data_IF_839833722915
#
_entry.id   IF_839833722915
#
_cell.length_a   1.000
_cell.length_b   1.000
_cell.length_c   1.000
_cell.angle_alpha   90.00
_cell.angle_beta   90.00
_cell.angle_gamma   90.00
#
_symmetry.space_group_name_H-M   'P 1'
#
loop_
_entity.id
_entity.type
_entity.pdbx_description
1 polymer ?
#
# COMPACT_ATOMS: atom_id res chain seq x y z
N UNK A 1 -15.84 2.57 23.91
CA UNK A 1 -15.36 2.76 22.30
C UNK A 1 -15.32 1.59 21.94
N UNK A 2 -15.02 2.07 20.27
CA UNK A 2 -15.67 0.87 19.51
C UNK A 2 -14.20 0.59 19.15
N UNK A 3 -13.47 1.12 18.81
CA UNK A 3 -11.98 1.14 17.77
C UNK A 3 -11.00 2.32 18.38
N UNK A 4 -9.87 1.81 18.02
CA UNK A 4 -8.89 2.92 18.10
C UNK A 4 -7.78 2.56 17.09
N UNK A 5 -7.59 3.77 16.63
CA UNK A 5 -6.82 3.32 14.89
C UNK A 5 -5.46 3.05 15.49
N UNK A 6 -4.50 2.94 14.57
CA UNK A 6 -2.96 2.06 15.18
C UNK A 6 -1.66 3.83 15.14
N UNK A 7 -1.15 4.22 15.98
CA UNK A 7 -0.44 4.35 15.84
C UNK A 7 -0.80 6.25 15.93
N UNK A 8 -2.10 6.30 15.70
CA UNK A 8 -2.40 7.88 15.59
C UNK A 8 -3.67 8.01 16.61
N UNK A 9 -4.37 6.86 17.38
CA UNK A 9 -4.47 7.08 18.52
C UNK A 9 -6.23 7.54 19.01
N UNK A 10 -6.59 7.78 17.37
CA UNK A 10 -8.22 8.25 17.19
C UNK A 10 -8.86 7.10 18.20
N UNK A 11 -9.92 7.75 18.84
CA UNK A 11 -11.11 7.20 19.51
C UNK A 11 -12.39 7.23 18.94
N UNK A 12 -12.92 6.05 18.53
CA UNK A 12 -14.43 6.73 18.39
C UNK A 12 -15.53 6.86 19.34
N UNK A 13 -15.95 7.85 19.95
CA UNK A 13 -16.99 7.64 21.52
C UNK A 13 -18.17 7.86 20.68
N UNK A 14 -19.28 8.13 19.31
CA UNK A 14 -20.13 7.93 18.79
C UNK A 14 -21.05 7.03 19.96
N UNK A 15 -20.62 6.15 20.20
CA UNK A 15 -21.46 5.00 20.83
C UNK A 15 -21.66 4.97 22.18
N UNK A 16 -22.56 6.00 22.75
CA UNK A 16 -22.88 5.56 24.36
C UNK A 16 -23.59 4.43 24.56
N UNK A 17 -23.22 3.80 25.84
CA UNK A 17 -24.37 2.60 26.62
C UNK A 17 -24.39 2.78 28.00
N UNK A 18 -25.80 2.05 28.38
CA UNK A 18 -26.17 1.96 29.67
C UNK A 18 -25.39 2.17 30.76
N UNK A 19 -25.03 2.18 32.17
CA UNK A 19 -23.93 1.65 32.99
C UNK A 19 -23.41 0.33 33.04
N UNK A 20 -24.68 -0.01 33.39
CA UNK A 20 -25.20 -1.53 33.80
C UNK A 20 -24.71 -2.35 32.73
N UNK A 21 -24.69 -2.24 31.33
CA UNK A 21 -24.22 -2.86 30.24
C UNK A 21 -22.53 -2.95 30.32
N UNK A 22 -22.01 -2.15 30.71
CA UNK A 22 -20.69 -2.22 30.68
C UNK A 22 -20.08 -1.90 31.82
N UNK A 23 -21.09 -2.16 33.19
CA UNK A 23 -20.09 -2.12 34.78
C UNK A 23 -19.46 -3.42 34.39
N UNK A 24 -19.63 -4.42 33.85
CA UNK A 24 -18.50 -6.23 34.18
C UNK A 24 -18.28 -6.01 32.93
N UNK A 25 -16.85 -6.23 32.98
CA UNK A 25 -15.96 -7.10 31.37
C UNK A 25 -15.44 -5.64 31.15
N UNK A 26 -15.78 -4.45 31.65
CA UNK A 26 -14.73 -3.49 30.63
C UNK A 26 -13.95 -2.71 31.86
N UNK A 27 -13.24 -2.00 31.74
CA UNK A 27 -12.22 -1.05 32.00
C UNK A 27 -12.76 -0.24 32.03
N UNK A 28 -13.15 1.05 33.63
CA UNK A 28 -13.71 2.28 33.22
C UNK A 28 -12.64 3.52 33.21
N UNK A 29 -12.58 4.38 32.38
CA UNK A 29 -11.56 5.42 31.96
C UNK A 29 -12.25 6.68 32.35
N UNK A 30 -11.39 7.08 32.47
CA UNK A 30 -12.04 8.99 32.75
C UNK A 30 -11.20 9.92 31.88
N UNK A 31 -12.04 11.20 31.45
CA UNK A 31 -11.64 12.01 30.81
C UNK A 31 -9.98 12.19 30.36
N UNK A 32 -9.16 12.28 29.84
CA UNK A 32 -7.47 12.18 29.18
C UNK A 32 -6.78 10.82 29.81
N UNK A 33 -7.30 10.05 30.63
CA UNK A 33 -6.74 8.85 30.62
C UNK A 33 -6.16 8.21 29.33
N UNK A 34 -4.95 8.03 29.62
CA UNK A 34 -4.11 6.99 28.42
C UNK A 34 -3.98 6.28 28.28
N UNK A 35 -4.56 5.35 27.68
CA UNK A 35 -4.88 3.92 27.11
C UNK A 35 -4.01 2.91 26.18
N UNK A 36 -3.39 2.23 26.52
CA UNK A 36 -2.11 1.23 26.33
C UNK A 36 -2.49 -0.02 26.08
N UNK A 37 -2.68 -0.77 24.75
CA UNK A 37 -3.01 -2.19 24.11
C UNK A 37 -1.60 -2.95 25.24
N UNK A 38 -2.55 -4.25 25.97
CA UNK A 38 -1.88 -5.00 26.61
C UNK A 38 -1.39 -6.11 25.89
N UNK A 39 -2.20 -6.56 24.61
CA UNK A 39 -1.94 -8.05 24.11
C UNK A 39 -1.53 -7.89 22.56
N UNK A 40 -1.06 -8.88 22.26
CA UNK A 40 -0.79 -9.35 20.88
C UNK A 40 -1.68 -9.40 19.89
N UNK A 41 -1.66 -8.91 18.61
CA UNK A 41 -0.97 -8.12 17.89
C UNK A 41 -0.67 -6.39 18.52
N UNK A 42 -2.15 -6.28 19.06
CA UNK A 42 -2.55 -4.89 19.39
C UNK A 42 -1.35 -4.12 19.52
N UNK A 43 -0.96 -4.44 20.87
CA UNK A 43 -0.14 -3.89 21.17
C UNK A 43 1.38 -3.61 20.36
N UNK A 44 2.25 -4.59 19.93
CA UNK A 44 2.94 -4.49 19.00
C UNK A 44 2.31 -3.70 18.02
N UNK A 45 1.29 -3.38 17.52
CA UNK A 45 0.99 -2.43 16.07
C UNK A 45 0.90 -1.21 16.92
N UNK A 46 0.90 -0.89 18.48
CA UNK A 46 1.47 0.72 18.88
C UNK A 46 -0.11 0.99 19.39
N UNK A 47 -1.42 0.13 19.38
CA UNK A 47 -2.58 0.75 19.31
C UNK A 47 -2.61 0.95 21.13
N UNK A 48 -2.39 2.19 21.10
CA UNK A 48 -2.79 3.37 22.17
C UNK A 48 -3.81 4.33 22.05
N UNK A 49 -4.17 5.46 23.01
CA UNK A 49 -5.15 5.96 22.67
C UNK A 49 -5.00 7.42 23.66
N UNK A 50 -5.53 8.52 23.88
CA UNK A 50 -5.96 9.33 24.28
C UNK A 50 -7.12 9.32 24.50
N UNK A 51 -8.40 9.43 25.94
CA UNK A 51 -9.53 9.01 26.42
C UNK A 51 -10.14 10.39 26.33
N UNK A 52 -10.39 10.78 24.83
CA UNK A 52 -11.01 12.17 24.59
C UNK A 52 -12.78 12.49 24.28
N UNK A 53 -13.52 13.64 25.00
CA UNK A 53 -14.69 13.49 24.37
C UNK A 53 -16.06 12.75 24.98
N UNK A 54 -15.27 12.48 26.09
CA UNK A 54 -16.34 11.06 26.70
C UNK A 54 -17.43 12.08 27.48
N UNK A 55 -18.79 11.39 27.22
CA UNK A 55 -19.97 11.74 28.16
C UNK A 55 -19.98 12.26 29.41
N UNK A 56 -20.30 12.70 29.84
CA UNK A 56 -19.73 12.49 31.25
C UNK A 56 -18.58 12.63 31.80
N UNK A 57 -17.41 12.44 31.23
CA UNK A 57 -15.93 12.34 31.38
C UNK A 57 -16.51 10.66 31.62
N UNK A 58 -17.22 10.23 31.29
CA UNK A 58 -16.82 8.81 31.76
C UNK A 58 -16.71 7.92 30.41
N UNK A 59 -15.92 7.20 30.59
CA UNK A 59 -15.66 5.95 29.47
C UNK A 59 -15.88 4.53 30.18
N UNK A 60 -15.61 3.56 28.59
CA UNK A 60 -14.79 2.49 28.73
C UNK A 60 -14.57 1.52 27.82
N UNK A 61 -13.72 0.48 28.24
CA UNK A 61 -12.65 -0.21 27.24
C UNK A 61 -12.58 -0.97 27.47
N UNK A 62 -11.73 -2.08 26.63
CA UNK A 62 -11.63 -3.09 26.54
C UNK A 62 -10.84 -3.71 27.92
N UNK A 63 -10.78 -4.93 28.50
CA UNK A 63 -9.81 -5.18 30.00
C UNK A 63 -8.35 -5.37 29.61
N UNK A 64 -8.43 -5.08 27.77
CA UNK A 64 -7.00 -5.81 27.31
C UNK A 64 -6.28 -4.17 27.18
N UNK A 65 -6.88 -3.22 27.73
CA UNK A 65 -5.56 -2.34 27.60
C UNK A 65 -5.45 -2.03 29.34
N UNK A 66 -3.56 -1.11 29.26
CA UNK A 66 -3.97 -0.39 30.54
C UNK A 66 -4.23 1.00 30.13
N UNK A 67 -4.80 1.44 31.39
CA UNK A 67 -5.26 2.50 31.64
C UNK A 67 -3.90 3.53 32.69
N UNK A 68 -3.40 4.08 31.96
CA UNK A 68 -2.22 5.45 32.49
C UNK A 68 -3.21 6.90 33.10
N UNK A 69 -3.64 6.83 34.22
CA UNK A 69 -4.24 8.39 34.98
C UNK A 69 -2.81 8.81 35.44
N UNK A 70 -2.43 10.20 34.43
CA UNK A 70 -1.49 11.03 35.17
C UNK A 70 -2.01 11.87 36.04
N UNK A 71 -1.20 12.20 37.31
CA UNK A 71 -1.31 13.31 38.27
C UNK A 71 -1.31 14.58 37.90
N UNK A 72 -1.46 15.59 38.47
CA UNK A 72 -1.23 17.13 38.08
C UNK A 72 -0.50 17.36 37.32
N UNK A 73 -0.57 17.98 36.35
CA UNK A 73 1.12 18.82 35.47
C UNK A 73 1.45 17.66 34.44
N UNK A 74 1.22 16.35 34.22
CA UNK A 74 1.35 15.50 32.94
C UNK A 74 1.11 15.69 32.03
N UNK A 75 1.68 15.57 31.44
CA UNK A 75 1.18 16.32 29.58
C UNK A 75 1.26 14.66 28.77
N UNK A 76 0.01 14.37 29.20
CA UNK A 76 -0.68 12.52 28.37
C UNK A 76 0.08 12.53 27.20
N UNK A 77 -0.06 13.19 26.12
CA UNK A 77 -0.01 13.63 24.90
C UNK A 77 1.37 13.15 24.10
N UNK A 78 2.77 13.65 25.51
CA UNK A 78 3.94 13.62 25.50
C UNK A 78 4.70 11.89 25.54
N UNK A 79 3.49 11.07 26.51
CA UNK A 79 3.59 10.16 26.53
C UNK A 79 3.00 9.35 25.93
N UNK A 80 2.21 9.36 24.95
CA UNK A 80 1.50 8.29 23.72
C UNK A 80 2.24 8.52 22.85
N UNK A 81 3.33 9.96 22.63
CA UNK A 81 4.15 9.84 21.44
C UNK A 81 5.45 8.79 21.88
N UNK A 82 5.74 8.50 22.84
CA UNK A 82 6.48 8.51 23.80
C UNK A 82 5.88 6.55 23.74
N UNK A 83 5.28 6.23 23.45
CA UNK A 83 4.62 4.55 24.01
C UNK A 83 4.83 4.16 22.86
N UNK A 84 4.20 4.96 21.72
CA UNK A 84 4.24 4.23 20.39
C UNK A 84 5.60 4.03 19.52
N UNK A 85 6.30 4.88 20.09
CA UNK A 85 7.62 4.64 19.38
C UNK A 85 8.16 3.10 18.94
N UNK A 86 8.61 2.45 17.80
CA UNK A 86 9.01 0.89 17.76
C UNK A 86 9.86 0.86 18.91
N UNK A 87 10.99 1.24 18.86
CA UNK A 87 11.79 0.95 20.16
C UNK A 87 11.29 0.79 21.32
N UNK A 88 10.09 1.55 21.66
CA UNK A 88 9.54 1.22 23.14
C UNK A 88 8.44 0.29 23.28
N UNK A 89 8.06 -0.08 21.71
CA UNK A 89 7.04 -1.02 21.56
C UNK A 89 7.79 -3.02 21.58
N UNK A 90 9.00 -2.91 21.36
CA UNK A 90 10.03 -3.76 20.81
C UNK A 90 10.31 -4.14 22.04
N UNK A 91 10.43 -2.71 23.24
CA UNK A 91 10.81 -3.14 24.48
C UNK A 91 9.88 -4.04 24.97
N UNK A 92 8.48 -3.40 24.92
CA UNK A 92 7.59 -3.94 25.45
C UNK A 92 7.25 -5.61 25.05
N UNK A 93 7.16 -5.58 23.94
CA UNK A 93 7.11 -7.03 23.21
C UNK A 93 7.97 -8.54 23.98
N UNK A 94 9.55 -7.37 24.45
CA UNK A 94 10.75 -8.35 24.92
C UNK A 94 9.90 -8.66 26.42
N UNK A 95 9.26 -8.10 26.88
CA UNK A 95 8.48 -8.28 27.94
C UNK A 95 7.24 -9.03 28.65
N UNK A 96 6.77 -9.57 27.39
CA UNK A 96 5.49 -9.75 27.56
C UNK A 96 5.26 -11.31 27.76
N UNK A 97 4.19 -11.83 28.73
CA UNK A 97 4.16 -13.07 29.49
C UNK A 97 3.22 -13.94 28.79
N UNK A 98 3.21 -14.62 28.86
CA UNK A 98 2.10 -15.39 28.30
C UNK A 98 2.16 -16.45 27.52
N UNK A 99 1.30 -17.58 26.50
CA UNK A 99 1.34 -18.50 25.36
C UNK A 99 1.49 -17.63 24.08
N UNK A 100 1.97 -18.18 23.15
CA UNK A 100 2.10 -17.64 21.96
C UNK A 100 0.64 -17.26 21.13
N UNK A 101 0.56 -16.17 20.67
CA UNK A 101 -0.68 -15.70 20.10
C UNK A 101 -1.57 -14.74 21.21
N UNK A 102 -1.56 -15.30 22.40
CA UNK A 102 -1.85 -14.41 23.83
C UNK A 102 -1.01 -13.72 24.68
N UNK A 103 -0.07 -13.72 24.22
CA UNK A 103 1.11 -12.26 25.23
C UNK A 103 0.30 -11.41 25.67
N UNK A 104 0.91 -10.43 26.75
CA UNK A 104 0.82 -9.33 27.45
C UNK A 104 1.81 -8.57 28.01
N UNK A 105 1.45 -7.83 27.54
CA UNK A 105 2.83 -6.74 28.62
C UNK A 105 1.99 -6.60 30.19
N UNK A 106 2.64 -6.80 30.93
CA UNK A 106 2.41 -6.36 32.07
C UNK A 106 2.34 -5.35 32.53
N UNK A 107 1.62 -5.15 33.73
CA UNK A 107 1.75 -3.61 34.58
C UNK A 107 3.13 -3.35 35.29
N UNK A 108 3.81 -4.05 35.25
CA UNK A 108 5.06 -3.61 35.78
C UNK A 108 6.09 -3.55 35.06
N UNK A 109 5.78 -3.90 33.93
CA UNK A 109 6.17 -3.06 32.77
C UNK A 109 6.53 -1.13 32.72
N UNK A 110 5.24 -0.87 32.22
CA UNK A 110 4.97 0.17 32.54
C UNK A 110 5.37 1.02 33.24
N UNK A 111 5.50 0.63 34.95
CA UNK A 111 5.70 1.48 36.34
C UNK A 111 7.12 1.18 36.65
N UNK A 112 8.17 0.37 35.60
CA UNK A 112 9.56 0.63 35.74
C UNK A 112 10.12 1.21 34.57
N UNK A 113 9.53 1.33 33.84
CA UNK A 113 9.41 2.18 32.35
C UNK A 113 10.22 3.16 32.66
N UNK A 114 11.85 3.40 32.25
CA UNK A 114 12.48 4.89 32.30
C UNK A 114 12.08 6.33 31.22
N UNK A 115 11.60 7.05 31.87
CA UNK A 115 10.95 8.10 30.27
C UNK A 115 12.28 9.25 30.85
N UNK A 116 12.68 9.50 29.72
CA UNK A 116 13.88 10.89 29.35
C UNK A 116 12.33 11.71 29.61
N UNK A 117 11.83 12.68 30.61
CA UNK A 117 11.01 13.54 30.76
C UNK A 117 11.44 15.18 30.78
N UNK A 118 11.86 15.78 29.88
CA UNK A 118 12.36 17.07 29.24
C UNK A 118 11.04 18.18 30.22
N UNK A 119 11.51 19.22 29.99
CA UNK A 119 11.01 20.32 30.55
C UNK A 119 9.71 20.47 29.98
N UNK A 120 8.22 20.48 30.52
CA UNK A 120 6.93 20.79 30.30
C UNK A 120 6.45 21.50 28.77
N UNK A 121 7.69 22.72 28.71
CA UNK A 121 7.45 23.40 27.35
C UNK A 121 8.16 22.92 26.34
N UNK A 122 9.43 21.85 26.70
CA UNK A 122 9.88 21.05 25.78
C UNK A 122 8.54 20.17 24.99
N UNK A 123 8.52 19.48 26.19
CA UNK A 123 7.31 18.35 25.46
C UNK A 123 6.30 19.14 24.71
N UNK A 124 5.18 19.93 24.85
CA UNK A 124 5.15 20.82 24.45
C UNK A 124 5.01 21.03 22.89
N UNK A 125 6.33 21.67 22.60
CA UNK A 125 7.16 22.08 20.96
C UNK A 125 7.23 20.70 20.47
N UNK A 126 7.59 19.56 21.25
CA UNK A 126 8.00 18.27 20.26
C UNK A 126 6.37 17.48 20.06
N UNK A 127 5.30 17.84 20.53
CA UNK A 127 4.28 17.18 20.57
C UNK A 127 3.19 18.12 19.06
N UNK A 128 4.02 19.84 19.47
CA UNK A 128 3.07 20.24 18.45
C UNK A 128 3.79 20.04 16.90
N UNK A 129 4.68 19.41 17.09
CA UNK A 129 5.62 18.98 15.69
C UNK A 129 5.12 17.61 15.22
N UNK A 130 5.34 16.40 16.11
CA UNK A 130 4.77 15.39 15.84
C UNK A 130 3.10 15.36 15.51
N UNK A 131 2.35 16.29 16.19
CA UNK A 131 0.65 16.63 15.68
C UNK A 131 0.81 16.85 14.28
N UNK A 132 1.57 18.09 13.98
CA UNK A 132 1.26 18.84 12.38
C UNK A 132 2.33 17.59 11.41
N UNK A 133 3.30 16.81 12.14
CA UNK A 133 3.51 16.18 10.71
C UNK A 133 2.62 14.80 10.36
N UNK A 134 1.36 14.58 11.68
CA UNK A 134 1.05 13.10 11.82
C UNK A 134 -0.60 13.72 10.38
N UNK A 135 -1.14 14.97 11.02
CA UNK A 135 -1.75 15.85 10.51
C UNK A 135 -1.72 15.77 8.75
N UNK A 136 -0.84 16.68 8.64
CA UNK A 136 0.35 16.63 6.99
C UNK A 136 0.13 15.22 6.23
N UNK A 137 0.64 13.87 6.82
CA UNK A 137 0.35 13.23 6.29
C UNK A 137 -1.07 12.17 5.85
N UNK A 138 -1.79 12.79 6.82
CA UNK A 138 -3.47 12.50 7.00
C UNK A 138 -3.74 13.30 5.32
N UNK A 139 -3.87 14.69 5.53
CA UNK A 139 -3.86 15.41 4.48
C UNK A 139 -3.79 15.35 3.22
N UNK A 140 -2.07 14.60 3.08
CA UNK A 140 -1.64 13.70 1.75
C UNK A 140 -2.25 12.70 1.63
N UNK A 141 -3.07 11.68 2.01
CA UNK A 141 -3.45 10.54 2.23
C UNK A 141 -4.91 10.32 1.44
N UNK A 142 -5.76 11.76 1.91
CA UNK A 142 -6.87 11.60 1.66
C UNK A 142 -6.61 12.84 0.16
N UNK A 143 -6.10 13.84 0.26
CA UNK A 143 -5.61 14.47 -1.17
C UNK A 143 -5.30 13.39 -2.17
N UNK A 144 -4.22 12.36 -1.68
CA UNK A 144 -4.14 10.90 -2.97
C UNK A 144 -4.88 10.63 -3.23
N UNK A 145 -5.84 9.71 -2.53
CA UNK A 145 -7.47 9.20 -2.54
C UNK A 145 -8.59 9.92 -3.56
N UNK A 146 -8.33 11.08 -3.19
CA UNK A 146 -9.38 12.44 -3.81
C UNK A 146 -8.72 12.56 -4.92
N UNK A 147 -7.86 12.67 -5.46
CA UNK A 147 -6.89 12.90 -6.76
C UNK A 147 -7.22 11.19 -7.48
N UNK A 148 -6.96 10.02 -6.97
CA UNK A 148 -7.60 8.92 -8.18
C UNK A 148 -8.72 8.52 -8.35
N UNK A 149 -9.72 9.42 -7.61
CA UNK A 149 -11.38 9.25 -7.75
C UNK A 149 -11.64 10.48 -8.87
N UNK A 150 -11.00 11.76 -8.24
CA UNK A 150 -11.13 12.56 -10.02
C UNK A 150 -10.55 12.02 -11.24
N UNK A 151 -9.86 11.73 -11.44
CA UNK A 151 -8.86 10.92 -12.25
C UNK A 151 -9.78 10.09 -13.37
N UNK A 152 -10.29 9.14 -12.07
CA UNK A 152 -11.14 8.28 -12.50
C UNK A 152 -12.74 8.81 -13.42
N UNK A 153 -13.13 9.61 -12.57
CA UNK A 153 -14.58 10.15 -13.08
C UNK A 153 -14.35 10.99 -14.13
N UNK A 154 -13.26 11.89 -13.92
CA UNK A 154 -12.84 12.91 -15.35
C UNK A 154 -12.60 11.82 -16.78
N UNK A 155 -11.97 10.57 -16.48
CA UNK A 155 -11.85 9.31 -17.41
C UNK A 155 -12.97 9.02 -18.00
N UNK A 156 -14.19 8.61 -17.18
CA UNK A 156 -15.54 7.94 -17.12
C UNK A 156 -16.56 9.61 -17.95
N UNK A 157 -16.24 10.85 -17.70
CA UNK A 157 -17.12 11.68 -18.08
C UNK A 157 -16.68 11.83 -19.96
N UNK A 158 -15.27 11.90 -20.01
CA UNK A 158 -14.29 12.12 -21.43
C UNK A 158 -14.50 11.15 -22.14
N UNK A 159 -14.53 9.72 -21.48
CA UNK A 159 -13.97 8.61 -22.71
C UNK A 159 -15.18 7.65 -22.24
N UNK A 160 -16.06 8.04 -21.36
CA UNK A 160 -17.07 6.84 -21.14
C UNK A 160 -16.51 5.77 -20.61
N UNK A 161 -17.66 4.37 -19.99
CA UNK A 161 -16.99 3.15 -19.33
C UNK A 161 -16.49 2.42 -20.66
N UNK A 162 -15.33 1.96 -20.44
CA UNK A 162 -14.98 1.38 -21.88
C UNK A 162 -15.07 -0.18 -21.48
N UNK A 163 -15.76 -0.60 -20.86
CA UNK A 163 -16.33 -2.12 -20.26
C UNK A 163 -17.78 -2.19 -21.37
N UNK A 164 -18.60 -1.32 -21.15
CA UNK A 164 -20.04 -0.96 -21.72
C UNK A 164 -19.57 -0.33 -23.11
N UNK A 165 -18.42 0.39 -23.51
CA UNK A 165 -17.97 1.32 -24.51
C UNK A 165 -19.79 2.14 -24.46
N UNK A 166 -19.63 3.04 -23.66
CA UNK A 166 -21.08 3.93 -23.64
C UNK A 166 -20.42 4.87 -24.70
N UNK A 167 -19.62 4.98 -25.25
CA UNK A 167 -19.02 6.09 -26.14
C UNK A 167 -19.46 5.42 -28.12
N UNK A 168 -20.01 4.16 -27.40
CA UNK A 168 -20.10 3.40 -29.07
C UNK A 168 -19.14 3.75 -29.85
N UNK A 169 -17.61 3.86 -29.30
CA UNK A 169 -16.70 3.95 -30.43
C UNK A 169 -16.40 2.70 -31.06
N UNK A 170 -15.73 2.96 -31.99
CA UNK A 170 -15.39 1.60 -32.95
C UNK A 170 -14.04 0.83 -32.54
N UNK A 171 -14.48 -0.41 -32.20
CA UNK A 171 -13.98 -1.43 -31.60
C UNK A 171 -12.58 -1.83 -32.65
N UNK A 172 -11.34 -1.86 -31.56
CA UNK A 172 -10.07 -2.18 -32.23
C UNK A 172 -9.95 -3.20 -31.58
N UNK A 173 -8.97 -4.79 -32.50
CA UNK A 173 -8.24 -6.18 -32.15
C UNK A 173 -6.96 -4.62 -30.89
N UNK A 174 -6.60 -5.77 -29.85
CA UNK A 174 -6.04 -4.91 -29.51
C UNK A 174 -4.17 -5.43 -30.27
N UNK A 175 -3.94 -6.37 -31.21
CA UNK A 175 -3.36 -6.26 -32.16
C UNK A 175 -3.08 -5.48 -33.31
N UNK A 176 -4.33 -4.59 -33.35
CA UNK A 176 -4.15 -3.74 -34.54
C UNK A 176 -3.65 -2.89 -33.78
N UNK A 177 -3.90 -2.45 -32.69
CA UNK A 177 -3.48 -0.93 -32.14
C UNK A 177 -2.15 -0.95 -31.49
N UNK A 178 -1.19 -2.12 -31.17
CA UNK A 178 0.18 -1.96 -31.06
C UNK A 178 0.66 -3.86 -30.87
N UNK A 179 2.17 -3.62 -31.22
CA UNK A 179 3.03 -4.87 -30.80
C UNK A 179 2.99 -5.33 -29.53
N UNK A 180 2.79 -6.99 -29.29
CA UNK A 180 2.67 -7.23 -28.10
C UNK A 180 3.88 -8.20 -27.82
N UNK A 181 4.05 -8.30 -27.28
CA UNK A 181 5.76 -9.35 -26.39
C UNK A 181 5.90 -9.47 -25.54
N UNK A 182 6.58 -10.28 -24.76
CA UNK A 182 7.26 -10.60 -23.23
C UNK A 182 8.31 -9.77 -23.11
N UNK A 183 9.00 -9.29 -22.16
CA UNK A 183 10.81 -9.51 -21.69
C UNK A 183 11.16 -10.72 -21.81
N UNK A 184 12.06 -10.55 -21.34
CA UNK A 184 13.33 -11.62 -21.14
C UNK A 184 14.40 -11.79 -20.35
N UNK A 185 14.97 -12.64 -19.39
CA UNK A 185 15.65 -13.00 -18.59
C UNK A 185 17.16 -13.12 -19.31
N UNK A 186 18.09 -12.93 -19.67
CA UNK A 186 19.36 -13.32 -19.36
C UNK A 186 20.20 -14.20 -17.99
N UNK A 187 20.55 -15.29 -18.53
CA UNK A 187 20.84 -16.24 -17.54
C UNK A 187 21.37 -15.84 -15.98
N UNK A 188 20.88 -15.92 -14.85
CA UNK A 188 21.61 -15.35 -13.52
C UNK A 188 23.04 -16.21 -13.48
N UNK A 189 23.25 -17.16 -13.96
CA UNK A 189 24.59 -17.51 -13.99
C UNK A 189 25.42 -17.20 -14.34
N UNK A 190 25.26 -16.12 -15.47
CA UNK A 190 26.64 -14.87 -15.34
C UNK A 190 26.22 -13.73 -15.34
N UNK A 191 27.18 -13.33 -14.07
CA UNK A 191 26.89 -11.89 -13.40
C UNK A 191 27.57 -10.51 -14.77
N UNK A 192 28.62 -11.19 -15.08
CA UNK A 192 28.35 -9.97 -15.96
C UNK A 192 27.74 -9.70 -17.07
N UNK A 193 26.41 -10.44 -17.41
CA UNK A 193 25.28 -10.02 -18.23
C UNK A 193 24.48 -9.06 -17.05
N UNK A 194 24.90 -8.76 -15.83
CA UNK A 194 24.01 -7.73 -15.39
C UNK A 194 24.55 -6.41 -14.56
N UNK A 195 26.59 -6.38 -14.93
CA UNK A 195 27.02 -5.48 -15.16
C UNK A 195 27.08 -4.14 -16.74
N UNK A 196 26.06 -3.47 -16.88
CA UNK A 196 25.64 -2.92 -18.11
C UNK A 196 24.75 -1.12 -17.57
N UNK A 197 24.61 -1.12 -18.78
CA UNK A 197 23.98 0.62 -18.68
C UNK A 197 22.42 0.41 -19.10
N UNK A 198 22.45 -0.53 -19.72
CA UNK A 198 20.41 -1.08 -20.48
C UNK A 198 19.62 -1.53 -19.33
N UNK A 199 19.20 -0.57 -18.58
CA UNK A 199 17.74 -0.81 -17.97
C UNK A 199 17.25 -1.82 -18.46
N UNK A 200 16.57 -2.89 -16.77
CA UNK A 200 16.23 -4.03 -17.16
C UNK A 200 14.95 -4.18 -15.87
N UNK A 201 13.95 -4.00 -16.59
CA UNK A 201 12.78 -3.90 -15.51
C UNK A 201 12.36 -4.94 -15.39
N UNK A 202 11.73 -5.42 -13.93
CA UNK A 202 10.98 -6.21 -13.75
C UNK A 202 9.59 -5.83 -12.87
N UNK A 203 8.82 -6.82 -13.36
CA UNK A 203 7.31 -6.62 -13.06
C UNK A 203 6.99 -5.57 -11.75
N UNK A 204 7.77 -6.20 -10.18
CA UNK A 204 7.44 -5.32 -9.05
C UNK A 204 7.95 -3.89 -9.23
N UNK A 205 8.84 -3.38 -10.49
CA UNK A 205 8.94 -1.83 -10.17
C UNK A 205 7.95 -0.82 -11.04
N UNK A 206 6.94 -1.26 -11.70
CA UNK A 206 5.86 -0.52 -12.61
C UNK A 206 4.72 -0.33 -11.53
N UNK A 207 4.36 1.18 -11.45
CA UNK A 207 4.11 2.21 -10.50
C UNK A 207 2.91 2.78 -11.27
N UNK A 208 2.32 2.01 -12.26
CA UNK A 208 1.02 3.11 -13.10
C UNK A 208 1.60 4.53 -13.49
N UNK A 209 2.39 4.07 -13.84
CA UNK A 209 3.16 5.62 -14.17
C UNK A 209 4.00 5.70 -15.04
N UNK A 210 5.00 6.70 -15.86
CA UNK A 210 5.97 6.90 -16.04
C UNK A 210 7.52 6.40 -15.28
N UNK A 211 8.13 5.34 -16.27
CA UNK A 211 9.60 4.83 -15.43
C UNK A 211 10.54 5.51 -16.12
N UNK A 212 11.27 5.33 -15.48
CA UNK A 212 12.95 6.54 -15.86
C UNK A 212 14.07 5.44 -15.95
N UNK A 213 14.25 4.65 -14.99
CA UNK A 213 15.56 3.60 -14.92
C UNK A 213 15.09 2.47 -13.72
N UNK A 214 15.42 1.88 -14.37
CA UNK A 214 15.42 0.30 -13.34
C UNK A 214 16.85 -0.05 -12.32
N UNK A 215 16.48 -0.54 -11.55
CA UNK A 215 17.28 -1.20 -9.97
C UNK A 215 18.33 -2.22 -10.95
N UNK A 216 18.22 -2.90 -11.41
CA UNK A 216 19.20 -3.71 -12.17
C UNK A 216 19.39 -3.45 -13.65
N UNK A 217 20.87 -3.42 -14.40
CA UNK A 217 20.97 -3.13 -15.82
C UNK A 217 21.49 -4.04 -16.42
N UNK A 218 21.50 -4.21 -17.72
CA UNK A 218 21.89 -5.20 -18.63
C UNK A 218 22.90 -4.83 -19.38
N UNK A 219 24.01 -5.55 -20.36
CA UNK A 219 24.65 -5.29 -21.27
C UNK A 219 24.19 -5.68 -22.33
N UNK A 220 24.82 -5.47 -23.60
CA UNK A 220 24.62 -5.63 -24.66
C UNK A 220 24.85 -6.56 -25.09
N UNK A 221 26.02 -7.50 -24.12
CA UNK A 221 25.70 -8.82 -24.41
C UNK A 221 25.03 -9.49 -24.38
N UNK A 222 24.30 -9.53 -23.10
CA UNK A 222 22.76 -9.88 -22.40
C UNK A 222 21.63 -9.89 -23.69
N UNK A 223 21.80 -8.92 -24.33
CA UNK A 223 20.61 -8.90 -24.92
C UNK A 223 20.94 -9.56 -26.00
N UNK A 224 21.83 -9.83 -26.55
CA UNK A 224 22.24 -10.20 -28.04
C UNK A 224 22.26 -11.90 -28.05
N UNK A 225 22.76 -12.42 -26.52
CA UNK A 225 23.12 -13.77 -26.27
C UNK A 225 21.78 -14.53 -25.10
N UNK A 226 20.82 -13.53 -25.08
CA UNK A 226 19.62 -13.92 -24.54
C UNK A 226 18.57 -13.79 -24.84
N UNK A 227 17.41 -14.08 -24.32
CA UNK A 227 15.78 -14.34 -24.74
C UNK A 227 15.40 -12.69 -24.35
N UNK A 228 16.09 -11.63 -23.76
CA UNK A 228 16.10 -9.97 -23.35
C UNK A 228 16.02 -9.44 -24.51
N UNK A 229 14.86 -8.28 -24.37
CA UNK A 229 14.32 -7.78 -25.80
C UNK A 229 14.62 -6.06 -25.67
N UNK A 230 15.34 -5.31 -26.39
CA UNK A 230 15.34 -4.22 -26.19
C UNK A 230 13.96 -3.42 -26.92
N UNK A 231 13.31 -2.63 -25.31
CA UNK A 231 12.06 -1.60 -25.92
C UNK A 231 12.31 -0.36 -26.20
N UNK A 232 11.54 0.32 -27.27
CA UNK A 232 11.95 1.76 -27.21
C UNK A 232 11.08 2.48 -26.44
N UNK A 233 11.14 3.77 -26.09
CA UNK A 233 10.45 4.61 -25.09
C UNK A 233 9.38 4.83 -26.00
N UNK A 234 8.22 4.86 -24.81
CA UNK A 234 6.82 4.89 -24.86
C UNK A 234 6.22 3.55 -25.05
N UNK A 235 6.81 2.68 -25.11
CA UNK A 235 6.38 1.61 -25.12
C UNK A 235 5.73 1.24 -23.29
N UNK A 236 4.50 0.80 -23.39
CA UNK A 236 3.57 -0.01 -21.94
C UNK A 236 4.47 -1.30 -21.69
N UNK A 237 5.46 -1.31 -20.27
CA UNK A 237 5.15 -2.69 -19.26
C UNK A 237 3.76 -3.00 -18.70
N UNK A 238 3.59 -4.11 -18.71
CA UNK A 238 2.51 -4.39 -17.59
C UNK A 238 2.87 -5.88 -17.13
N UNK A 239 3.02 -5.98 -15.78
CA UNK A 239 2.83 -7.65 -15.14
C UNK A 239 1.69 -8.06 -15.45
N UNK A 240 2.46 -9.72 -15.39
CA UNK A 240 1.42 -10.31 -16.02
C UNK A 240 0.88 -11.61 -15.07
N UNK A 241 1.95 -11.50 -13.76
CA UNK A 241 1.41 -12.54 -12.51
C UNK A 241 2.01 -12.23 -11.08
N UNK A 242 1.78 -12.63 -10.46
CA UNK A 242 2.11 -12.51 -8.59
C UNK A 242 1.61 -11.16 -8.37
N UNK A 243 2.09 -10.86 -7.01
CA UNK A 243 1.99 -9.71 -6.50
C UNK A 243 1.86 -8.37 -7.56
N UNK A 244 3.32 -8.12 -8.78
CA UNK A 244 2.95 -7.17 -9.54
C UNK A 244 1.77 -7.22 -10.60
N UNK A 245 0.59 -8.57 -10.77
CA UNK A 245 -0.15 -8.12 -11.76
C UNK A 245 -0.60 -7.53 -11.99
N UNK A 246 -1.18 -7.21 -13.31
CA UNK A 246 -1.54 -5.58 -13.71
C UNK A 246 -0.54 -4.55 -13.35
N UNK A 247 0.36 -4.38 -12.49
CA UNK A 247 1.10 -3.08 -12.73
C UNK A 247 1.60 -2.54 -13.57
N UNK A 248 1.39 -1.37 -14.31
CA UNK A 248 2.08 -1.02 -15.81
C UNK A 248 3.09 -0.19 -15.42
N UNK A 249 3.68 0.13 -16.63
CA UNK A 249 4.77 1.09 -16.74
C UNK A 249 4.95 1.90 -17.76
N UNK A 250 4.88 2.75 -18.28
CA UNK A 250 5.40 3.60 -19.14
C UNK A 250 7.42 4.21 -19.77
N UNK A 251 7.67 3.79 -20.88
CA UNK A 251 9.09 3.57 -20.68
C UNK A 251 9.48 4.81 -21.03
N UNK A 252 10.34 5.79 -20.13
CA UNK A 252 10.64 7.28 -20.64
C UNK A 252 11.81 7.05 -21.73
N UNK A 253 13.30 6.33 -21.12
CA UNK A 253 13.89 5.57 -21.85
C UNK A 253 13.73 4.39 -22.87
N UNK A 254 14.72 3.61 -23.65
CA UNK A 254 14.60 2.52 -23.95
C UNK A 254 15.12 1.59 -23.05
N UNK A 255 14.36 0.57 -22.74
CA UNK A 255 14.86 -0.58 -21.42
C UNK A 255 14.59 -1.99 -22.07
N UNK A 256 14.92 -2.67 -21.78
CA UNK A 256 14.26 -4.17 -21.50
C UNK A 256 13.78 -4.47 -20.42
N UNK A 257 12.87 -5.76 -20.20
CA UNK A 257 12.02 -6.28 -19.17
C UNK A 257 12.36 -7.83 -18.76
N UNK A 258 12.06 -8.09 -17.59
CA UNK A 258 12.01 -9.68 -17.27
C UNK A 258 10.37 -10.44 -17.86
N UNK A 259 10.65 -11.35 -17.92
CA UNK A 259 9.35 -11.96 -18.61
C UNK A 259 8.34 -12.50 -17.48
N UNK A 260 8.00 -11.17 -16.62
CA UNK A 260 6.91 -11.26 -16.03
C UNK A 260 6.38 -10.35 -16.56
N UNK A 261 6.84 -9.36 -17.49
CA UNK A 261 6.38 -7.60 -18.15
C UNK A 261 6.21 -8.38 -19.87
N UNK A 262 4.88 -8.08 -19.58
CA UNK A 262 4.26 -8.25 -21.03
C UNK A 262 4.44 -6.71 -21.52
N UNK A 263 5.11 -6.65 -22.66
CA UNK A 263 5.26 -5.28 -23.51
C UNK A 263 4.60 -5.30 -24.42
N UNK A 264 3.75 -3.70 -24.73
CA UNK A 264 2.70 -3.43 -25.34
C UNK A 264 3.69 -1.77 -26.08
N UNK A 265 4.00 -2.30 -27.40
CA UNK A 265 4.53 -1.15 -28.08
C UNK A 265 3.50 -0.39 -29.36
N UNK A 266 2.50 0.40 -28.49
CA UNK A 266 1.61 1.30 -29.26
C UNK A 266 2.06 1.80 -31.07
N UNK A 267 1.09 1.96 -31.71
CA UNK A 267 1.00 2.63 -32.82
C UNK A 267 0.69 3.89 -32.54
N UNK A 268 1.33 4.92 -32.56
CA UNK A 268 1.31 6.11 -32.21
C UNK A 268 0.08 6.76 -33.00
N UNK A 269 0.00 6.20 -34.34
CA UNK A 269 -0.77 7.18 -34.93
C UNK A 269 -2.36 6.56 -34.38
N UNK A 270 -2.87 5.33 -34.16
CA UNK A 270 -3.84 4.87 -33.61
C UNK A 270 -3.97 5.09 -31.84
N UNK A 271 -3.62 5.22 -31.38
CA UNK A 271 -3.59 4.98 -29.80
C UNK A 271 -1.95 5.70 -29.00
N UNK A 272 -2.76 6.90 -28.14
CA UNK A 272 -1.93 7.07 -27.34
C UNK A 272 -1.57 6.33 -26.42
N UNK A 273 -0.40 6.08 -25.82
CA UNK A 273 0.55 5.38 -24.83
C UNK A 273 -0.47 5.81 -23.11
N UNK A 274 -0.34 6.99 -22.95
CA UNK A 274 -1.15 7.48 -21.65
C UNK A 274 -2.25 7.23 -21.51
N UNK A 275 -3.41 7.14 -22.84
CA UNK A 275 -4.56 6.95 -22.96
C UNK A 275 -5.13 5.35 -22.65
N UNK A 276 -4.05 4.88 -23.23
CA UNK A 276 -3.87 3.25 -23.31
C UNK A 276 -3.95 2.29 -21.45
N UNK A 277 -2.75 2.88 -21.05
CA UNK A 277 -2.72 2.96 -19.06
C UNK A 277 -4.20 2.93 -18.96
N UNK A 278 -4.48 3.93 -18.75
CA UNK A 278 -5.90 4.85 -18.09
C UNK A 278 -7.47 3.68 -18.57
N UNK A 279 -7.08 3.62 -19.73
CA UNK A 279 -8.28 2.38 -20.41
C UNK A 279 -8.10 1.42 -19.51
N UNK A 280 -7.03 0.69 -19.88
CA UNK A 280 -6.80 -0.77 -19.13
C UNK A 280 -6.84 -0.51 -17.94
N UNK A 281 -6.43 0.48 -17.12
CA UNK A 281 -6.73 0.57 -15.71
C UNK A 281 -8.24 0.65 -15.16
N UNK A 282 -9.33 1.35 -16.05
CA UNK A 282 -10.58 1.09 -15.68
C UNK A 282 -11.22 -0.08 -16.21
N UNK A 283 -10.51 -0.94 -16.87
CA UNK A 283 -10.90 -2.41 -17.83
C UNK A 283 -10.27 -3.64 -16.68
N UNK A 284 -9.51 -3.30 -15.42
CA UNK A 284 -8.82 -4.07 -14.74
C UNK A 284 -9.58 -5.20 -13.90
N UNK A 285 -10.77 -4.78 -13.32
CA UNK A 285 -11.46 -6.28 -13.39
C UNK A 285 -12.61 -6.58 -14.16
N UNK A 286 -12.55 -6.46 -15.49
CA UNK A 286 -12.92 -6.98 -16.95
C UNK A 286 -12.22 -8.36 -17.32
N UNK A 287 -10.71 -8.07 -16.85
CA UNK A 287 -9.61 -8.85 -17.01
C UNK A 287 -9.72 -9.99 -16.85
N UNK A 288 -10.05 -11.22 -16.88
CA UNK A 288 -10.30 -12.50 -16.25
C UNK A 288 -8.78 -13.29 -16.39
N UNK A 289 -8.66 -13.75 -14.78
CA UNK A 289 -7.50 -14.75 -14.59
C UNK A 289 -8.17 -16.27 -15.28
N UNK A 290 -8.08 -16.53 -16.49
CA UNK A 290 -8.09 -17.92 -16.99
C UNK A 290 -6.67 -18.52 -17.33
N UNK A 291 -6.06 -19.65 -16.41
CA UNK A 291 -4.93 -20.81 -16.81
C UNK A 291 -5.25 -21.67 -17.70
N UNK A 292 -4.75 -21.58 -19.12
CA UNK A 292 -4.81 -23.06 -20.08
C UNK A 292 -3.87 -23.63 -19.82
N UNK A 293 -3.61 -24.75 -19.95
CA UNK A 293 -2.66 -26.34 -19.09
C UNK A 293 -1.82 -26.17 -20.16
N UNK A 294 -1.37 -25.57 -21.43
CA UNK A 294 -0.51 -26.03 -22.13
C UNK A 294 0.32 -25.00 -23.19
N UNK A 295 0.20 -23.15 -22.07
CA UNK A 295 0.90 -22.17 -22.51
C UNK A 295 -0.16 -21.12 -21.29
N UNK A 296 1.30 -20.46 -20.74
CA UNK A 296 1.46 -19.14 -20.21
C UNK A 296 0.96 -18.35 -20.48
N UNK A 297 -0.01 -17.98 -21.03
CA UNK A 297 -0.83 -16.61 -21.21
C UNK A 297 -2.12 -16.22 -21.19
N UNK A 298 -2.18 -15.80 -20.81
CA UNK A 298 -3.69 -14.36 -20.02
C UNK A 298 -3.63 -12.94 -20.75
N UNK A 299 -4.68 -12.80 -21.49
CA UNK A 299 -5.55 -11.51 -20.94
C UNK A 299 -7.20 -11.89 -21.88
N UNK A 300 -7.86 -12.66 -21.28
CA UNK A 300 -9.65 -12.69 -22.17
C UNK A 300 -9.73 -11.91 -20.95
N UNK A 301 -10.92 -10.65 -21.78
CA UNK A 301 -11.60 -9.88 -20.89
C UNK A 301 -13.27 -10.76 -21.20
N UNK A 302 -14.01 -11.79 -20.19
CA UNK A 302 -15.16 -11.95 -20.51
C UNK A 302 -16.27 -11.15 -21.00
N UNK A 303 -15.98 -10.55 -21.62
CA UNK A 303 -17.44 -9.82 -22.83
C UNK A 303 -17.73 -9.99 -23.88
N UNK A 304 -18.63 -10.38 -24.91
CA UNK A 304 -18.43 -10.67 -25.91
C UNK A 304 -18.63 -10.24 -27.16
N UNK A 305 -17.36 -8.96 -26.81
CA UNK A 305 -17.04 -7.55 -28.18
C UNK A 305 -15.41 -7.30 -27.29
N UNK A 306 -14.85 -7.90 -26.54
CA UNK A 306 -13.21 -7.19 -26.12
C UNK A 306 -12.64 -8.85 -25.93
N UNK A 307 -11.90 -8.54 -27.14
CA UNK A 307 -10.60 -9.64 -27.65
C UNK A 307 -9.64 -9.92 -27.32
N UNK A 308 -8.86 -11.00 -26.48
CA UNK A 308 -7.42 -11.44 -25.80
C UNK A 308 -6.63 -11.53 -26.86
N UNK A 309 -5.04 -10.66 -26.59
CA UNK A 309 -4.29 -11.19 -26.99
C UNK A 309 -3.28 -12.14 -26.36
N UNK A 310 -2.58 -13.43 -27.38
CA UNK A 310 -1.94 -14.30 -26.65
C UNK A 310 -0.58 -13.63 -26.57
N UNK A 311 0.38 -13.47 -25.73
CA UNK A 311 1.57 -13.17 -25.55
C UNK A 311 2.47 -14.30 -24.97
N UNK A 312 2.62 -15.30 -26.06
CA UNK A 312 3.70 -16.35 -25.67
C UNK A 312 4.91 -16.02 -24.94
N UNK A 313 5.29 -16.73 -23.59
CA UNK A 313 6.47 -16.76 -23.00
C UNK A 313 6.58 -18.08 -23.39
N UNK A 314 7.24 -18.60 -24.01
CA UNK A 314 7.84 -19.64 -24.62
C UNK A 314 8.76 -20.44 -23.02
N UNK A 315 8.71 -20.92 -22.49
CA UNK A 315 9.73 -21.36 -21.49
C UNK A 315 10.50 -22.36 -22.28
N UNK A 316 11.66 -21.70 -22.81
CA UNK A 316 12.13 -23.34 -22.37
C UNK A 316 13.28 -23.60 -21.72
#
# INVERSE_FOLDING_TARGET
MKCIEELTGNVDTSITKSLEEVSKGYTPLIENDLIYAKITPCMENGKAAIATGLKNNLGFASTEFHVIRFKKNAYNKFFFFYLIQKRIREHAAMNMTGSAGQKRVPATFLKNLLVPLPPLETQQKIVSILEKAEETRKLRAQADELTQKLLQSVFLEMFGDPVKNSREWKLHKLGEIGNWTSGGTPSRSKPEYFHGEIPWFTAGELNDSYVYGSKEKITKEALNSSSAKLFPAGTMLIGMYDTAAFKMGILKNPASSNQACAAFSPKVEVINTLFALYLFKEMKDSFGMKVLPDTFIFWACYSKNIMCVFISAERD
#
